data_IF_541420245822
#
_entry.id   IF_541420245822
#
_cell.length_a   1.000
_cell.length_b   1.000
_cell.length_c   1.000
_cell.angle_alpha   90.00
_cell.angle_beta   90.00
_cell.angle_gamma   90.00
#
_symmetry.space_group_name_H-M   'P 1'
#
loop_
_entity.id
_entity.type
_entity.pdbx_description
1 polymer ?
#
# COMPACT_ATOMS: atom_id res chain seq x y z
N UNK A 1 6.78 10.42 -18.76
CA UNK A 1 7.16 8.67 -18.53
C UNK A 1 6.17 8.17 -17.72
N UNK A 2 5.10 7.88 -17.85
CA UNK A 2 4.15 7.06 -17.06
C UNK A 2 4.46 5.44 -16.56
N UNK A 3 4.57 5.34 -15.60
CA UNK A 3 5.24 3.91 -14.63
C UNK A 3 4.11 2.91 -15.44
N UNK A 4 3.76 1.85 -15.43
CA UNK A 4 3.32 0.61 -15.51
C UNK A 4 2.49 0.45 -13.98
N UNK A 5 3.57 0.94 -13.03
CA UNK A 5 3.40 1.09 -11.68
C UNK A 5 2.31 1.80 -11.31
N UNK A 6 2.16 2.72 -11.89
CA UNK A 6 1.36 4.26 -11.41
C UNK A 6 -0.52 3.69 -11.43
N UNK A 7 -1.08 3.84 -10.45
CA UNK A 7 -2.27 4.10 -10.44
C UNK A 7 -3.16 5.35 -10.31
N UNK A 8 -4.33 5.08 -11.40
CA UNK A 8 -4.96 6.53 -11.67
C UNK A 8 -6.15 6.23 -11.08
N UNK A 9 -7.03 7.10 -10.64
CA UNK A 9 -8.14 7.35 -10.71
C UNK A 9 -9.15 8.27 -11.61
N UNK A 10 -10.40 7.06 -11.81
CA UNK A 10 -11.50 7.86 -12.38
C UNK A 10 -12.15 9.01 -12.43
N UNK A 11 -12.89 9.82 -12.65
CA UNK A 11 -13.80 10.54 -12.15
C UNK A 11 -14.99 10.05 -11.51
N UNK A 12 -15.32 8.51 -11.65
CA UNK A 12 -16.28 7.69 -10.70
C UNK A 12 -15.58 6.97 -9.94
N UNK A 13 -14.22 7.63 -8.98
CA UNK A 13 -13.15 6.81 -7.72
C UNK A 13 -13.20 5.83 -7.91
N UNK A 14 -13.16 4.99 -9.38
CA UNK A 14 -12.35 3.83 -10.03
C UNK A 14 -11.18 3.68 -10.21
N UNK A 15 -10.40 2.60 -9.75
CA UNK A 15 -8.76 2.83 -9.63
C UNK A 15 -8.57 1.73 -10.84
N UNK A 16 -7.29 2.14 -11.78
CA UNK A 16 -6.17 1.73 -12.70
C UNK A 16 -5.16 1.32 -12.70
N UNK A 17 -4.48 0.59 -13.15
CA UNK A 17 -3.03 1.05 -14.34
C UNK A 17 -3.24 0.68 -15.81
N UNK A 18 -2.21 1.55 -16.43
CA UNK A 18 -1.84 1.97 -17.91
C UNK A 18 -1.34 0.23 -17.96
N UNK A 19 -2.33 -0.38 -19.01
CA UNK A 19 -1.87 -1.51 -19.56
C UNK A 19 -1.61 -1.06 -20.80
N UNK A 20 0.14 -0.60 -21.46
CA UNK A 20 0.37 -1.12 -23.17
C UNK A 20 -0.29 -1.97 -23.70
N UNK A 21 -1.13 -1.78 -24.68
CA UNK A 21 -1.30 -3.03 -25.89
C UNK A 21 -1.18 -2.47 -26.85
N UNK A 22 0.06 -2.69 -27.97
CA UNK A 22 0.44 -2.51 -29.41
C UNK A 22 -0.77 -2.35 -30.69
N UNK A 23 -2.17 -2.73 -30.14
CA UNK A 23 -3.13 -2.54 -30.96
C UNK A 23 -4.23 -1.35 -30.32
N UNK A 24 -4.17 -0.79 -29.53
CA UNK A 24 -4.12 0.72 -29.78
C UNK A 24 -3.83 1.88 -30.33
N UNK A 25 -4.23 1.85 -31.35
CA UNK A 25 -3.19 3.39 -31.70
C UNK A 25 -3.16 4.23 -30.95
N UNK A 26 -2.29 5.27 -31.22
CA UNK A 26 -1.67 6.45 -30.74
C UNK A 26 -2.84 7.54 -29.66
N UNK A 27 -4.35 7.37 -30.23
CA UNK A 27 -5.36 7.56 -29.54
C UNK A 27 -6.32 6.89 -27.96
N UNK A 28 -5.81 5.80 -27.84
CA UNK A 28 -6.45 5.01 -27.41
C UNK A 28 -6.08 4.54 -26.14
N UNK A 29 -6.08 4.70 -24.48
CA UNK A 29 -5.55 4.05 -23.88
C UNK A 29 -6.26 3.31 -23.07
N UNK A 30 -5.11 1.81 -23.00
CA UNK A 30 -6.09 0.97 -22.24
C UNK A 30 -5.80 0.50 -21.11
N UNK A 31 -6.67 0.77 -19.88
CA UNK A 31 -6.38 0.78 -18.64
C UNK A 31 -7.29 -0.68 -17.96
N UNK A 32 -6.68 -1.31 -17.10
CA UNK A 32 -6.97 -2.58 -16.48
C UNK A 32 -7.21 -2.33 -14.67
N UNK A 33 -8.35 -2.36 -14.37
CA UNK A 33 -8.50 -2.14 -13.23
C UNK A 33 -8.00 -3.04 -12.43
N UNK A 34 -7.36 -2.21 -10.68
CA UNK A 34 -6.77 -2.48 -9.89
C UNK A 34 -7.54 -2.75 -8.47
N UNK A 35 -8.03 -3.35 -7.60
CA UNK A 35 -8.27 -3.67 -6.42
C UNK A 35 -6.80 -3.08 -5.42
N UNK A 36 -7.66 -2.65 -4.15
CA UNK A 36 -6.58 -2.06 -3.23
C UNK A 36 -6.48 -3.18 -2.20
N UNK A 37 -5.27 -3.84 -1.73
CA UNK A 37 -5.32 -4.49 -0.71
C UNK A 37 -5.44 -4.58 0.70
N UNK A 38 -6.33 -3.69 1.72
CA UNK A 38 -5.57 -2.88 2.56
C UNK A 38 -5.06 -4.08 3.67
N UNK A 39 -4.64 -5.01 3.77
CA UNK A 39 -3.61 -5.94 4.29
C UNK A 39 -1.73 -6.34 4.00
N UNK A 40 -2.15 -5.79 2.61
CA UNK A 40 -0.72 -5.28 2.35
C UNK A 40 -0.56 -4.21 1.49
N UNK A 41 -1.31 -3.30 1.60
CA UNK A 41 -1.12 -1.62 1.14
C UNK A 41 -0.47 -2.00 -0.40
N UNK A 42 -0.95 -2.90 -1.11
CA UNK A 42 -1.02 -3.33 -2.54
C UNK A 42 -2.22 -3.16 -3.14
N UNK A 43 -1.67 -2.44 -4.47
CA UNK A 43 -2.68 -2.22 -5.28
C UNK A 43 -2.42 -3.46 -6.54
N UNK A 44 -3.48 -4.48 -6.34
CA UNK A 44 -3.10 -5.60 -7.30
C UNK A 44 -4.16 -5.75 -8.75
N UNK A 45 -3.81 -5.84 -9.51
CA UNK A 45 -4.63 -5.92 -11.24
C UNK A 45 -5.69 -6.81 -10.73
N UNK A 46 -7.07 -6.63 -10.47
CA UNK A 46 -8.05 -7.64 -11.02
C UNK A 46 -8.11 -8.35 -12.12
N UNK A 47 -7.60 -9.52 -11.93
CA UNK A 47 -7.80 -10.92 -13.24
C UNK A 47 -9.17 -10.78 -13.46
N UNK A 48 -10.11 -10.76 -12.81
CA UNK A 48 -11.76 -11.44 -13.24
C UNK A 48 -12.02 -10.38 -14.14
N UNK A 49 -11.48 -8.80 -13.85
CA UNK A 49 -12.11 -7.57 -14.83
C UNK A 49 -11.59 -7.70 -15.95
N UNK A 50 -12.27 -7.15 -16.53
CA UNK A 50 -11.77 -6.80 -18.27
C UNK A 50 -11.52 -5.25 -18.44
N UNK A 51 -10.26 -5.37 -18.68
CA UNK A 51 -9.30 -4.19 -19.51
C UNK A 51 -9.86 -2.97 -19.69
N UNK A 52 -10.89 -1.49 -20.14
CA UNK A 52 -11.47 -0.67 -20.58
C UNK A 52 -10.23 -0.05 -21.45
N UNK A 53 -10.67 0.52 -22.63
CA UNK A 53 -9.63 1.53 -23.46
C UNK A 53 -10.67 2.98 -23.74
N UNK A 54 -9.85 3.70 -23.28
CA UNK A 54 -10.16 5.23 -22.80
C UNK A 54 -9.40 5.94 -23.96
N UNK A 55 -10.25 6.88 -24.61
CA UNK A 55 -9.62 8.52 -25.66
C UNK A 55 -8.30 8.63 -24.85
N UNK A 56 -7.40 9.02 -25.44
CA UNK A 56 -6.05 9.51 -24.36
C UNK A 56 -6.10 10.70 -23.91
N UNK A 57 -6.64 11.68 -24.95
CA UNK A 57 -7.03 13.11 -24.52
C UNK A 57 -8.21 12.97 -23.28
N UNK A 58 -9.13 12.34 -23.30
CA UNK A 58 -10.04 12.30 -22.32
C UNK A 58 -9.62 11.49 -20.71
N UNK A 59 -8.37 10.56 -21.14
CA UNK A 59 -7.63 10.08 -19.75
C UNK A 59 -7.17 11.39 -19.35
N UNK A 60 -6.12 11.94 -20.19
CA UNK A 60 -5.38 13.37 -19.79
C UNK A 60 -5.95 14.33 -19.19
N UNK A 61 -7.10 14.43 -19.38
CA UNK A 61 -8.44 15.13 -19.01
C UNK A 61 -8.92 15.26 -17.38
N UNK A 62 -8.93 13.83 -17.07
CA UNK A 62 -10.21 13.29 -16.69
C UNK A 62 -9.75 12.48 -15.68
N UNK A 63 -8.52 11.88 -15.42
CA UNK A 63 -7.77 10.61 -14.81
C UNK A 63 -6.68 11.60 -14.07
N UNK A 64 -6.81 11.26 -12.49
CA UNK A 64 -5.89 11.88 -12.00
C UNK A 64 -4.61 10.68 -11.08
N UNK A 65 -3.36 11.09 -11.37
CA UNK A 65 -2.41 10.06 -10.99
C UNK A 65 -2.81 9.88 -9.26
N UNK A 66 -3.31 8.50 -8.87
CA UNK A 66 -2.96 8.43 -7.86
C UNK A 66 -1.96 8.60 -6.75
N UNK A 67 -1.40 9.62 -6.23
CA UNK A 67 -0.17 9.17 -5.06
C UNK A 67 0.03 7.90 -4.36
N UNK A 68 1.03 7.69 -5.32
CA UNK A 68 1.56 6.18 -4.62
C UNK A 68 2.21 6.63 -2.76
N UNK A 69 1.88 7.58 -2.39
CA UNK A 69 2.19 8.00 -1.40
C UNK A 69 2.52 6.78 -0.71
N UNK A 70 3.26 6.21 -0.40
CA UNK A 70 4.05 4.83 0.23
C UNK A 70 2.42 4.72 1.68
N UNK A 71 1.45 4.26 1.38
CA UNK A 71 0.43 3.84 2.13
C UNK A 71 1.43 3.19 3.54
N UNK A 72 1.12 4.06 4.53
CA UNK A 72 1.81 3.42 5.95
C UNK A 72 1.35 2.56 6.18
N UNK A 73 1.95 1.71 6.11
CA UNK A 73 1.93 0.35 6.13
C UNK A 73 0.39 -0.31 6.66
N UNK A 74 -0.52 -0.89 6.29
CA UNK A 74 -1.64 -0.75 6.64
C UNK A 74 -2.11 -1.75 7.65
N UNK A 75 -1.58 -2.41 7.70
CA UNK A 75 -0.97 -3.17 9.39
C UNK A 75 -0.44 -2.62 10.25
N UNK A 76 0.55 -1.11 10.25
CA UNK A 76 0.75 0.02 11.28
C UNK A 76 -0.63 0.79 11.39
N UNK A 77 -1.07 1.12 10.56
CA UNK A 77 -2.34 1.81 10.38
C UNK A 77 -3.47 1.36 11.59
N UNK A 78 -3.51 -0.04 10.77
CA UNK A 78 -4.72 -1.05 11.34
C UNK A 78 -4.46 -1.19 13.43
N UNK A 79 -3.18 -1.49 13.20
CA UNK A 79 -2.23 -1.81 14.61
C UNK A 79 -2.98 0.07 15.20
N UNK A 80 -2.37 1.12 15.04
CA UNK A 80 -2.76 2.17 15.29
C UNK A 80 -4.34 2.38 15.83
N UNK A 81 -4.92 2.29 14.88
CA UNK A 81 -6.49 2.59 14.88
C UNK A 81 -6.71 1.55 16.21
N UNK A 82 -6.70 0.49 16.33
CA UNK A 82 -6.76 -0.86 17.16
C UNK A 82 -6.62 0.04 18.69
N UNK A 83 -4.91 0.06 18.67
CA UNK A 83 -4.51 1.05 20.18
C UNK A 83 -5.28 2.09 20.48
N UNK A 84 -5.95 2.95 19.45
CA UNK A 84 -6.31 4.00 19.66
C UNK A 84 -7.78 3.89 20.38
N UNK A 85 -8.50 2.92 19.74
CA UNK A 85 -9.70 2.34 20.32
C UNK A 85 -9.31 1.87 21.29
N UNK A 86 -8.64 1.02 21.96
CA UNK A 86 -8.24 0.46 23.06
C UNK A 86 -8.07 1.35 24.38
N UNK A 87 -7.23 2.53 24.10
CA UNK A 87 -6.46 3.57 24.85
C UNK A 87 -8.45 4.51 25.13
N UNK A 88 -9.13 4.87 24.02
CA UNK A 88 -9.95 5.76 24.14
C UNK A 88 -11.42 4.32 25.41
N UNK A 89 -11.45 3.06 25.34
CA UNK A 89 -12.16 1.86 25.81
C UNK A 89 -11.73 2.35 27.23
N UNK A 90 -10.09 2.01 28.00
CA UNK A 90 -9.90 2.41 29.01
C UNK A 90 -9.93 3.73 29.64
N UNK A 91 -9.89 4.56 28.83
CA UNK A 91 -10.31 6.52 29.09
C UNK A 91 -11.97 6.45 29.86
N UNK A 92 -12.89 5.56 28.83
CA UNK A 92 -14.08 5.51 29.28
C UNK A 92 -14.10 4.62 30.39
N UNK A 93 -13.77 3.71 30.74
CA UNK A 93 -13.97 2.79 31.49
C UNK A 93 -13.42 3.22 33.07
N UNK A 94 -12.05 3.98 33.08
CA UNK A 94 -11.60 4.31 34.22
C UNK A 94 -11.54 5.87 34.74
N UNK A 95 -12.34 6.65 33.53
CA UNK A 95 -12.29 8.07 33.52
C UNK A 95 -10.84 9.09 33.43
N UNK A 96 -10.01 8.05 33.21
CA UNK A 96 -8.86 8.99 33.12
C UNK A 96 -7.60 8.03 31.71
N UNK A 97 -7.19 8.73 31.19
CA UNK A 97 -6.16 7.79 29.98
C UNK A 97 -4.88 6.78 30.98
N UNK A 98 -4.56 6.01 30.40
CA UNK A 98 -3.14 5.49 30.98
C UNK A 98 -1.94 6.28 30.95
N UNK A 99 -1.31 6.26 32.16
CA UNK A 99 -0.61 6.74 32.15
C UNK A 99 0.64 7.15 31.36
N UNK A 100 0.55 6.43 30.10
CA UNK A 100 1.57 6.21 29.11
C UNK A 100 1.06 6.37 27.58
N UNK A 101 -0.26 6.89 27.98
CA UNK A 101 -1.16 6.90 26.94
C UNK A 101 -0.39 7.65 25.49
N UNK A 102 0.19 8.75 25.55
CA UNK A 102 1.04 9.85 24.89
C UNK A 102 2.41 9.17 24.45
N UNK A 103 2.63 8.46 25.46
CA UNK A 103 3.89 7.81 25.23
C UNK A 103 3.56 6.76 24.08
N UNK A 104 2.37 5.56 24.07
CA UNK A 104 2.15 4.81 23.45
C UNK A 104 1.50 5.46 21.92
N UNK A 105 0.91 6.82 21.86
CA UNK A 105 0.57 7.37 20.43
C UNK A 105 2.06 7.98 19.58
N UNK A 106 2.71 8.62 20.56
CA UNK A 106 3.84 8.96 19.77
C UNK A 106 4.65 7.83 19.14
N UNK A 107 4.82 6.82 19.96
CA UNK A 107 5.39 5.57 19.48
C UNK A 107 4.95 5.06 18.37
N UNK A 108 3.59 4.97 18.01
CA UNK A 108 3.27 4.59 16.41
C UNK A 108 3.20 5.39 15.42
N UNK A 109 2.98 6.80 16.02
CA UNK A 109 3.29 7.86 14.99
C UNK A 109 4.91 7.74 14.57
N UNK A 110 5.85 7.44 15.40
CA UNK A 110 7.66 6.89 14.94
C UNK A 110 7.20 6.25 14.16
N UNK A 111 6.64 4.96 14.21
CA UNK A 111 6.95 3.28 13.51
C UNK A 111 5.92 3.75 12.52
N UNK A 112 4.84 4.40 12.03
CA UNK A 112 4.59 5.01 10.69
C UNK A 112 5.25 5.52 9.34
N UNK A 113 6.27 6.67 10.81
CA UNK A 113 7.19 7.53 10.01
C UNK A 113 8.23 6.89 9.08
N UNK A 114 8.42 5.67 9.65
CA UNK A 114 9.88 4.88 9.38
C UNK A 114 9.53 4.69 7.82
N UNK A 115 10.64 5.22 6.57
CA UNK A 115 10.94 5.20 5.31
C UNK A 115 10.85 3.79 4.78
N UNK A 116 10.48 3.34 3.53
CA UNK A 116 10.35 2.34 3.22
C UNK A 116 11.37 1.66 2.75
N UNK A 117 12.66 2.04 2.41
CA UNK A 117 13.63 1.86 2.38
C UNK A 117 14.75 1.79 3.84
N UNK A 118 14.64 1.74 4.95
CA UNK A 118 15.19 1.65 6.08
C UNK A 118 13.83 0.12 6.13
N UNK A 119 12.43 -0.11 5.98
CA UNK A 119 11.80 -1.22 5.67
C UNK A 119 12.35 -2.38 5.48
N UNK A 120 12.79 -2.67 3.92
CA UNK A 120 13.19 -3.18 3.01
C UNK A 120 14.20 -3.85 3.13
N UNK A 121 15.26 -2.57 3.54
CA UNK A 121 16.70 -3.25 4.12
C UNK A 121 16.76 -4.27 5.54
N UNK A 122 15.52 -4.45 6.67
CA UNK A 122 15.08 -5.01 7.64
C UNK A 122 15.27 -6.44 7.09
N UNK A 123 14.06 -6.43 6.13
CA UNK A 123 13.58 -8.02 5.58
C UNK A 123 14.56 -8.36 4.37
N UNK A 124 15.10 -7.60 3.94
CA UNK A 124 16.40 -8.46 3.20
C UNK A 124 17.20 -8.92 4.30
N UNK A 125 17.71 -8.17 5.74
CA UNK A 125 18.67 -8.83 6.64
C UNK A 125 18.13 -10.45 7.03
N UNK A 126 16.49 -10.07 7.61
CA UNK A 126 15.91 -11.22 8.14
C UNK A 126 15.67 -12.14 7.11
N UNK A 127 15.47 -12.13 5.64
CA UNK A 127 15.43 -13.05 4.40
C UNK A 127 17.02 -13.80 4.57
N UNK A 128 18.06 -12.92 4.42
CA UNK A 128 19.20 -13.70 4.48
C UNK A 128 19.53 -14.01 5.05
N UNK A 129 19.47 -13.96 6.63
CA UNK A 129 19.43 -14.92 7.94
C UNK A 129 19.12 -16.21 7.49
N UNK A 130 17.47 -16.36 6.97
CA UNK A 130 16.99 -17.48 7.31
C UNK A 130 17.65 -18.40 5.66
N UNK A 131 18.24 -17.71 4.90
CA UNK A 131 18.79 -18.88 3.70
C UNK A 131 20.54 -19.32 4.42
N UNK A 132 21.25 -18.42 5.49
CA UNK A 132 22.09 -18.96 6.19
C UNK A 132 22.19 -20.09 6.89
N UNK A 133 21.09 -20.01 7.27
CA UNK A 133 20.47 -21.30 8.17
C UNK A 133 20.19 -22.92 7.68
N UNK A 134 19.92 -22.50 6.24
CA UNK A 134 19.33 -23.47 5.62
C UNK A 134 20.89 -24.88 4.98
N UNK A 135 21.73 -24.03 4.75
CA UNK A 135 23.30 -24.04 4.24
C UNK A 135 23.93 -25.13 5.19
N UNK A 136 23.87 -24.83 6.62
CA UNK A 136 24.44 -25.94 7.94
C UNK A 136 24.23 -26.84 7.95
N UNK A 137 23.39 -27.36 7.47
CA UNK A 137 22.60 -28.80 7.41
C UNK A 137 22.49 -30.05 6.82
N UNK A 138 23.23 -30.01 5.93
CA UNK A 138 23.41 -31.77 4.87
C UNK A 138 24.91 -31.53 4.74
N UNK A 139 25.72 -32.54 5.49
CA UNK A 139 27.19 -32.70 5.44
C UNK A 139 27.35 -33.51 6.56
N UNK A 140 26.64 -34.95 6.50
CA UNK A 140 27.51 -36.00 6.96
C UNK A 140 26.77 -36.73 5.98
#
# INVERSE_FOLDING_TARGET
MTSASDVWRSPGDEHFRLSWSERAGPSVVTLRPVVYDPDTGQWSSDRNAFPVEVDAALFEATYVQEPLERLRDPRITRLAGLVHELLANYESSTGSPPTDADAIRAALDDVADIPEEARKRRHGAARAAGRQGFHRGRGR
#
